data_IF_017474990551
#
_entry.id   IF_017474990551
#
_cell.length_a   1.000
_cell.length_b   1.000
_cell.length_c   1.000
_cell.angle_alpha   90.00
_cell.angle_beta   90.00
_cell.angle_gamma   90.00
#
_symmetry.space_group_name_H-M   'P 1'
#
loop_
_entity.id
_entity.type
_entity.pdbx_description
1 polymer ?
#
# COMPACT_ATOMS: atom_id res chain seq x y z
N UNK A 1 -23.01 7.72 -1.36
CA UNK A 1 -22.93 6.36 -0.69
C UNK A 1 -21.88 5.99 -1.10
N UNK A 2 -21.86 5.43 -2.45
CA UNK A 2 -20.94 4.63 -2.95
C UNK A 2 -19.45 4.43 -2.77
N UNK A 3 -18.73 5.98 -2.22
CA UNK A 3 -17.27 6.10 -1.83
C UNK A 3 -17.31 5.37 -0.27
N UNK A 4 -18.31 5.10 0.22
CA UNK A 4 -17.94 4.48 1.50
C UNK A 4 -17.42 2.62 1.43
N UNK A 5 -18.21 2.47 0.39
CA UNK A 5 -17.91 0.80 0.39
C UNK A 5 -16.43 0.47 -0.53
N UNK A 6 -15.38 1.67 -1.12
CA UNK A 6 -14.13 1.13 -1.65
C UNK A 6 -13.85 1.35 -0.61
N UNK A 7 -13.51 2.10 0.79
CA UNK A 7 -12.48 2.14 2.32
C UNK A 7 -13.00 0.90 2.53
N UNK A 8 -14.04 0.30 2.56
CA UNK A 8 -14.35 -0.91 3.37
C UNK A 8 -13.71 -2.08 2.96
N UNK A 9 -13.76 -2.20 1.31
CA UNK A 9 -12.98 -3.38 0.57
C UNK A 9 -11.58 -3.50 1.02
N UNK A 10 -11.04 -2.34 0.91
CA UNK A 10 -9.55 -3.02 1.19
C UNK A 10 -9.28 -3.16 2.43
N UNK A 11 -9.91 -2.73 3.12
CA UNK A 11 -9.63 -3.16 4.99
C UNK A 11 -10.23 -4.88 5.02
N UNK A 12 -11.33 -5.39 3.93
CA UNK A 12 -11.99 -6.48 3.92
C UNK A 12 -11.33 -7.94 2.92
N UNK A 13 -10.80 -7.52 2.04
CA UNK A 13 -9.13 -8.01 1.58
C UNK A 13 -7.85 -7.96 2.31
N UNK A 14 -7.61 -6.85 3.51
CA UNK A 14 -6.57 -7.53 4.45
C UNK A 14 -7.04 -8.66 5.52
N UNK A 15 -8.23 -8.18 5.89
CA UNK A 15 -9.03 -9.43 7.08
C UNK A 15 -9.30 -10.84 6.17
N UNK A 16 -9.67 -11.03 5.05
CA UNK A 16 -9.89 -11.96 4.38
C UNK A 16 -8.87 -12.50 3.74
N UNK A 17 -7.70 -12.02 3.93
CA UNK A 17 -6.52 -12.44 3.59
C UNK A 17 -5.90 -13.63 4.58
N UNK A 18 -6.95 -14.62 4.84
CA UNK A 18 -6.69 -15.89 5.43
C UNK A 18 -5.50 -16.50 5.00
N UNK A 19 -4.36 -17.53 5.31
CA UNK A 19 -3.68 -17.89 4.30
C UNK A 19 -4.63 -19.31 4.26
N UNK A 20 -4.74 -19.69 2.84
CA UNK A 20 -4.83 -21.17 1.88
C UNK A 20 -3.86 -21.71 2.25
N UNK A 21 -3.81 -22.32 3.27
CA UNK A 21 -2.40 -23.43 3.35
C UNK A 21 -2.47 -24.52 2.37
N UNK A 22 -1.49 -24.36 1.86
CA UNK A 22 -1.51 -25.93 1.05
C UNK A 22 -1.30 -26.95 1.67
N UNK A 23 -1.98 -28.05 1.22
CA UNK A 23 -1.89 -29.03 2.12
C UNK A 23 -0.61 -30.00 2.47
N UNK A 24 0.24 -30.13 3.27
CA UNK A 24 1.39 -30.24 3.99
C UNK A 24 2.02 -31.09 3.21
N UNK A 25 3.36 -30.84 2.29
CA UNK A 25 4.28 -31.53 1.87
C UNK A 25 4.89 -32.00 2.19
N UNK A 26 5.45 -33.16 2.93
CA UNK A 26 6.16 -33.76 3.57
C UNK A 26 7.35 -32.38 4.03
N UNK A 27 7.34 -32.53 5.69
CA UNK A 27 8.11 -31.13 5.93
C UNK A 27 9.72 -32.29 6.27
N UNK A 28 10.63 -31.81 5.16
CA UNK A 28 11.70 -31.71 5.03
C UNK A 28 12.76 -31.32 6.03
N UNK A 29 13.00 -31.59 7.48
CA UNK A 29 13.45 -30.73 8.11
C UNK A 29 14.93 -30.75 8.58
N UNK A 30 15.05 -29.30 7.39
CA UNK A 30 16.91 -29.32 6.82
C UNK A 30 17.40 -29.20 8.48
N UNK A 31 18.63 -29.97 8.55
CA UNK A 31 19.65 -29.39 9.61
C UNK A 31 20.34 -28.31 9.84
N UNK A 32 20.02 -27.08 9.96
CA UNK A 32 21.03 -26.43 9.38
C UNK A 32 21.68 -26.12 11.17
N UNK A 33 22.60 -25.12 11.42
CA UNK A 33 23.08 -24.53 12.40
C UNK A 33 22.21 -23.77 12.90
N UNK A 34 22.01 -24.23 14.76
CA UNK A 34 21.20 -23.42 15.50
C UNK A 34 21.08 -22.04 15.31
N UNK A 35 22.25 -21.69 15.72
CA UNK A 35 22.32 -19.60 15.46
C UNK A 35 21.72 -19.59 14.02
N UNK A 36 22.06 -20.12 12.68
CA UNK A 36 21.43 -19.76 11.66
C UNK A 36 19.33 -19.96 11.69
N UNK A 37 19.02 -20.93 12.38
CA UNK A 37 17.91 -20.91 12.38
C UNK A 37 17.24 -19.76 13.29
N UNK A 38 17.83 -19.86 14.69
CA UNK A 38 17.29 -18.75 15.07
C UNK A 38 17.09 -17.46 14.27
N UNK A 39 18.00 -16.76 13.76
CA UNK A 39 18.10 -15.85 12.49
C UNK A 39 16.60 -15.77 11.53
N UNK A 40 16.72 -16.88 11.01
CA UNK A 40 16.34 -17.35 10.13
C UNK A 40 14.78 -17.26 10.64
N UNK A 41 14.06 -17.76 11.87
CA UNK A 41 12.59 -17.48 12.77
C UNK A 41 12.36 -16.33 13.19
N UNK A 42 14.29 -16.02 13.52
CA UNK A 42 14.11 -14.00 13.83
C UNK A 42 13.49 -13.16 13.02
N UNK A 43 14.02 -13.63 11.52
CA UNK A 43 13.40 -12.73 10.45
C UNK A 43 11.79 -12.96 10.24
N UNK A 44 11.26 -14.14 10.23
CA UNK A 44 9.91 -14.40 10.45
C UNK A 44 9.35 -13.95 11.15
N UNK A 45 9.15 -13.72 12.29
CA UNK A 45 8.94 -12.89 13.81
C UNK A 45 8.29 -11.42 13.07
N UNK A 46 9.13 -11.06 12.40
CA UNK A 46 9.34 -9.61 12.10
C UNK A 46 8.10 -9.25 10.44
N UNK A 47 7.61 -10.18 10.19
CA UNK A 47 6.61 -9.91 9.33
C UNK A 47 5.13 -10.13 9.82
N UNK A 48 4.93 -10.43 11.29
CA UNK A 48 3.78 -10.03 12.21
C UNK A 48 3.71 -8.65 12.20
N UNK A 49 5.15 -8.37 12.66
CA UNK A 49 5.33 -6.19 13.33
C UNK A 49 5.01 -5.97 11.39
N UNK A 50 5.90 -6.33 10.54
CA UNK A 50 5.20 -5.61 9.07
C UNK A 50 4.01 -5.87 9.03
N UNK A 51 3.10 -6.62 9.12
CA UNK A 51 1.40 -6.71 8.62
C UNK A 51 0.99 -5.80 9.80
N UNK A 52 1.45 -5.46 11.04
CA UNK A 52 0.67 -4.33 11.59
C UNK A 52 1.06 -2.49 11.41
N UNK A 53 2.45 -2.91 10.71
CA UNK A 53 2.82 -1.60 10.38
C UNK A 53 1.63 -1.25 9.01
N UNK A 54 1.76 -2.29 7.89
CA UNK A 54 0.51 -2.01 6.77
C UNK A 54 -0.71 -2.00 6.93
N UNK A 55 -1.09 -2.19 8.52
CA UNK A 55 -2.69 -2.44 8.62
C UNK A 55 -2.50 -0.62 9.46
N UNK A 56 -1.65 -0.10 10.29
CA UNK A 56 -1.57 1.15 10.83
C UNK A 56 -1.61 2.27 10.07
N UNK A 57 -0.65 2.07 9.00
CA UNK A 57 -0.52 3.08 8.24
C UNK A 57 -1.87 3.19 7.46
N UNK A 58 -2.66 1.80 6.80
CA UNK A 58 -3.33 1.98 5.53
C UNK A 58 -4.64 2.52 6.98
N UNK A 59 -4.96 2.30 8.00
CA UNK A 59 -5.87 3.09 8.83
C UNK A 59 -5.74 4.41 9.29
N UNK A 60 -4.58 4.78 9.19
CA UNK A 60 -3.87 6.26 9.40
C UNK A 60 -4.34 6.83 8.11
N UNK A 61 -3.91 6.90 7.01
CA UNK A 61 -4.20 7.28 5.94
C UNK A 61 -5.58 7.41 5.55
N UNK A 62 -6.53 6.58 6.01
CA UNK A 62 -8.07 6.61 5.45
C UNK A 62 -8.65 7.28 6.26
N UNK A 63 -8.25 7.08 7.37
CA UNK A 63 -9.13 8.54 8.86
C UNK A 63 -8.35 9.84 8.37
N UNK A 64 -7.33 10.07 7.98
CA UNK A 64 -7.11 11.41 7.41
C UNK A 64 -7.82 11.69 6.25
N UNK A 65 -7.51 10.82 5.68
CA UNK A 65 -8.54 11.19 4.26
C UNK A 65 -10.41 11.07 4.68
N UNK A 66 -11.07 10.85 5.37
CA UNK A 66 -11.84 10.88 6.09
C UNK A 66 -12.62 11.86 6.74
N UNK A 67 -11.31 12.19 7.88
CA UNK A 67 -11.71 13.50 8.32
C UNK A 67 -11.44 15.06 7.65
N UNK A 68 -10.58 14.75 6.15
CA UNK A 68 -10.70 15.82 5.66
C UNK A 68 -12.21 15.51 4.50
N UNK A 69 -12.09 14.43 4.20
CA UNK A 69 -14.01 14.82 3.58
C UNK A 69 -15.37 15.53 4.55
N UNK A 70 -15.03 15.73 5.74
CA UNK A 70 -16.04 15.67 6.87
C UNK A 70 -15.71 16.83 7.44
N UNK A 71 -14.31 17.76 7.29
CA UNK A 71 -14.04 19.13 7.43
C UNK A 71 -13.99 20.05 6.68
N UNK A 72 -13.11 19.57 5.78
CA UNK A 72 -12.89 20.76 4.50
C UNK A 72 -13.40 20.62 3.38
N UNK A 73 -13.85 19.54 2.69
CA UNK A 73 -14.44 19.51 1.79
C UNK A 73 -15.43 20.54 1.10
N UNK A 74 -16.35 20.64 2.36
CA UNK A 74 -17.31 21.57 2.07
C UNK A 74 -17.11 22.99 1.79
N UNK A 75 -16.07 23.90 2.10
CA UNK A 75 -15.43 24.79 2.27
C UNK A 75 -14.54 24.91 0.82
N UNK A 76 -13.76 23.78 0.76
CA UNK A 76 -13.32 23.71 -0.83
C UNK A 76 -13.84 24.12 -1.77
N UNK A 77 -15.12 22.94 -1.71
CA UNK A 77 -16.08 22.96 -2.61
C UNK A 77 -16.77 24.57 -2.84
N UNK A 78 -16.91 25.53 -1.90
CA UNK A 78 -17.65 26.72 -2.19
C UNK A 78 -16.10 27.29 -2.45
N UNK A 79 -15.22 27.30 -2.25
CA UNK A 79 -14.30 28.48 -2.59
C UNK A 79 -13.81 27.68 -4.10
N UNK A 80 -13.54 26.38 -4.64
CA UNK A 80 -13.64 26.25 -6.24
C UNK A 80 -15.76 27.25 -6.89
N UNK A 81 -16.51 26.76 -6.60
CA UNK A 81 -17.60 27.65 -6.75
C UNK A 81 -17.63 29.11 -6.75
N UNK A 82 -17.27 29.76 -5.77
CA UNK A 82 -16.84 31.37 -5.61
C UNK A 82 -15.77 31.48 -6.83
N UNK A 83 -14.94 31.22 -6.88
CA UNK A 83 -13.65 31.63 -7.76
C UNK A 83 -14.05 31.39 -9.00
N UNK A 84 -14.59 30.25 -9.32
CA UNK A 84 -15.64 29.94 -10.95
C UNK A 84 -16.29 31.78 -11.80
N UNK A 85 -16.96 32.64 -10.70
CA UNK A 85 -17.46 33.94 -11.28
C UNK A 85 -16.38 35.19 -11.13
N UNK A 86 -15.56 34.45 -10.67
CA UNK A 86 -14.15 35.51 -10.69
C UNK A 86 -13.19 35.05 -12.12
N UNK A 87 -12.95 33.87 -12.10
CA UNK A 87 -12.12 33.41 -13.75
C UNK A 87 -13.23 33.82 -14.74
N UNK A 88 -14.33 34.26 -14.71
CA UNK A 88 -14.87 34.18 -16.31
C UNK A 88 -14.64 35.51 -16.70
N UNK A 89 -13.51 36.63 -16.33
CA UNK A 89 -13.02 37.56 -17.12
C UNK A 89 -11.58 37.80 -17.62
N UNK A 90 -10.99 36.03 -17.19
CA UNK A 90 -9.82 35.89 -17.20
C UNK A 90 -9.14 35.38 -18.64
N UNK A 91 -8.46 35.77 -19.25
CA UNK A 91 -7.72 35.61 -20.21
C UNK A 91 -7.41 33.64 -20.52
N UNK A 92 -6.95 32.78 -19.57
CA UNK A 92 -6.86 32.03 -18.80
C UNK A 92 -6.96 31.51 -17.34
N UNK A 93 -7.90 30.77 -17.14
CA UNK A 93 -8.46 30.37 -16.09
C UNK A 93 -8.13 29.48 -15.17
N UNK A 94 -7.82 29.31 -14.00
CA UNK A 94 -7.39 28.46 -12.55
C UNK A 94 -7.62 27.18 -13.44
N UNK A 95 -9.16 27.02 -13.65
CA UNK A 95 -9.49 25.58 -14.04
C UNK A 95 -8.78 25.14 -15.16
N UNK A 96 -8.55 25.77 -16.33
CA UNK A 96 -7.31 25.48 -17.39
C UNK A 96 -5.88 24.98 -16.81
N UNK A 97 -5.77 25.58 -16.31
CA UNK A 97 -4.38 25.44 -15.29
C UNK A 97 -3.91 24.69 -15.02
N UNK A 98 -4.70 24.69 -13.78
CA UNK A 98 -4.82 23.18 -12.85
C UNK A 98 -5.29 22.01 -13.54
N UNK A 99 -6.42 22.30 -13.39
CA UNK A 99 -6.98 20.84 -14.10
C UNK A 99 -7.41 20.76 -15.29
N UNK A 100 -6.77 21.07 -16.26
CA UNK A 100 -6.72 20.20 -17.77
C UNK A 100 -8.29 20.90 -18.62
N UNK A 101 -9.29 21.80 -17.73
CA UNK A 101 -10.72 21.55 -19.04
C UNK A 101 -10.00 22.66 -19.42
N UNK A 102 -10.89 21.55 -20.91
CA UNK A 102 -11.23 22.35 -22.40
C UNK A 102 -12.23 23.71 -22.38
N UNK A 103 -11.86 24.42 -23.40
CA UNK A 103 -12.52 25.43 -23.29
C UNK A 103 -14.13 25.02 -23.61
N UNK A 104 -14.60 24.49 -24.09
CA UNK A 104 -15.90 23.67 -24.66
C UNK A 104 -16.79 23.26 -23.06
N UNK A 105 -15.91 22.30 -22.27
CA UNK A 105 -16.27 22.48 -20.79
C UNK A 105 -16.05 23.54 -20.15
N UNK A 106 -15.06 24.58 -20.18
CA UNK A 106 -15.30 25.75 -19.21
C UNK A 106 -16.98 26.45 -19.76
N UNK A 107 -16.56 26.51 -21.01
CA UNK A 107 -17.99 27.05 -21.02
C UNK A 107 -19.18 26.28 -20.56
N UNK A 108 -19.36 25.32 -20.45
CA UNK A 108 -20.47 24.37 -20.03
C UNK A 108 -20.39 24.44 -18.67
N UNK A 109 -19.46 24.47 -17.89
CA UNK A 109 -19.08 24.83 -16.21
C UNK A 109 -19.53 26.24 -16.51
N UNK A 110 -19.31 26.86 -16.91
CA UNK A 110 -19.57 28.33 -16.68
C UNK A 110 -21.08 28.85 -17.08
N UNK A 111 -21.97 27.98 -17.88
CA UNK A 111 -23.48 28.18 -18.43
C UNK A 111 -24.24 27.48 -17.45
N UNK A 112 -24.18 26.30 -16.95
CA UNK A 112 -24.94 25.57 -16.05
C UNK A 112 -24.47 25.46 -14.57
N UNK A 113 -24.92 25.89 -13.43
CA UNK A 113 -24.61 25.53 -12.35
C UNK A 113 -25.02 24.69 -11.60
N UNK A 114 -25.46 23.56 -12.22
CA UNK A 114 -25.62 22.09 -11.55
C UNK A 114 -24.58 21.46 -12.23
N UNK A 115 -24.26 21.81 -13.29
CA UNK A 115 -22.82 20.80 -13.74
C UNK A 115 -21.48 21.44 -13.35
N UNK A 116 -21.35 22.06 -12.84
CA UNK A 116 -20.36 23.02 -12.02
C UNK A 116 -20.10 22.45 -10.15
N UNK A 117 -21.12 22.70 -9.88
CA UNK A 117 -22.21 21.52 -8.48
C UNK A 117 -21.55 20.22 -8.65
N UNK A 118 -21.82 19.30 -9.91
CA UNK A 118 -21.39 18.33 -10.30
C UNK A 118 -19.52 18.45 -10.14
N UNK A 119 -18.75 18.82 -10.94
CA UNK A 119 -17.76 18.84 -11.16
C UNK A 119 -16.49 19.36 -10.39
N UNK A 120 -17.28 20.45 -8.96
CA UNK A 120 -16.35 20.74 -8.19
C UNK A 120 -16.52 19.81 -7.41
N UNK A 121 -17.37 18.95 -7.17
CA UNK A 121 -17.14 17.57 -6.26
C UNK A 121 -16.26 16.73 -6.34
N UNK A 122 -16.61 16.14 -7.84
CA UNK A 122 -15.64 15.33 -8.25
C UNK A 122 -14.39 15.72 -8.24
N UNK A 123 -14.04 16.79 -8.87
CA UNK A 123 -12.35 17.13 -8.84
C UNK A 123 -12.12 17.28 -6.78
N UNK A 124 -12.73 17.79 -6.19
CA UNK A 124 -12.25 17.75 -4.46
C UNK A 124 -11.59 16.25 -4.52
N UNK A 125 -12.91 15.12 -4.54
CA UNK A 125 -13.35 13.65 -4.15
C UNK A 125 -11.79 12.98 -4.81
N UNK A 126 -11.59 13.37 -6.01
CA UNK A 126 -10.38 13.28 -6.87
C UNK A 126 -9.29 13.43 -6.33
N UNK A 127 -9.08 14.60 -6.26
CA UNK A 127 -7.95 15.32 -5.62
C UNK A 127 -6.98 14.66 -4.12
N UNK A 128 -8.28 14.97 -3.26
CA UNK A 128 -7.57 14.19 -2.51
C UNK A 128 -7.69 12.27 -2.03
N UNK A 129 -8.52 11.93 -3.20
CA UNK A 129 -8.12 10.79 -3.23
C UNK A 129 -6.61 10.07 -4.36
N UNK A 130 -6.48 10.95 -4.89
CA UNK A 130 -4.99 10.53 -5.56
C UNK A 130 -3.93 10.71 -4.83
N UNK A 131 -3.78 11.96 -3.37
CA UNK A 131 -2.76 11.93 -2.74
C UNK A 131 -3.17 11.61 -1.64
N UNK A 132 -4.62 10.58 -1.21
CA UNK A 132 -4.42 9.40 0.03
C UNK A 132 -3.59 7.89 -1.32
N UNK A 133 -4.09 7.85 -2.41
CA UNK A 133 -3.05 6.75 -2.96
C UNK A 133 -1.60 6.48 -3.33
N UNK A 134 -1.21 8.33 -3.20
CA UNK A 134 0.14 8.81 -3.78
C UNK A 134 0.81 8.06 -2.00
N UNK A 135 0.39 8.48 -0.64
CA UNK A 135 0.49 8.15 0.56
C UNK A 135 0.78 6.88 0.57
N UNK A 136 -0.48 5.92 0.18
CA UNK A 136 -0.31 4.71 0.24
C UNK A 136 0.72 3.92 -0.15
N UNK A 137 1.25 4.45 -1.47
CA UNK A 137 2.33 3.58 -2.77
C UNK A 137 3.18 4.21 -1.84
N UNK A 138 3.74 5.10 -1.06
CA UNK A 138 4.77 5.83 -1.01
C UNK A 138 5.27 5.11 0.44
N UNK A 139 4.17 5.13 1.44
CA UNK A 139 4.36 3.99 2.28
C UNK A 139 4.69 2.32 2.36
N UNK A 140 3.60 1.64 1.52
CA UNK A 140 4.06 0.38 0.92
C UNK A 140 5.63 0.24 0.27
N UNK A 141 5.74 1.64 -0.76
CA UNK A 141 7.49 1.20 -1.12
C UNK A 141 8.56 1.39 -0.40
N UNK A 142 8.22 2.11 1.11
CA UNK A 142 9.28 2.17 2.14
C UNK A 142 9.19 1.24 3.38
N UNK A 143 8.38 0.31 3.25
CA UNK A 143 7.74 -0.95 4.13
C UNK A 143 8.73 -1.98 3.42
N UNK A 144 8.32 -1.98 2.07
CA UNK A 144 8.88 -3.00 1.06
C UNK A 144 10.44 -2.82 0.98
N UNK A 145 11.03 -1.86 1.00
CA UNK A 145 12.67 -1.56 1.57
C UNK A 145 12.85 -1.63 2.65
N UNK A 146 12.39 -1.58 3.59
CA UNK A 146 13.22 -2.00 4.87
C UNK A 146 13.09 -3.83 4.82
N UNK A 147 11.82 -3.88 4.24
CA UNK A 147 11.66 -5.84 4.29
C UNK A 147 12.96 -6.25 3.76
N UNK A 148 13.25 -6.32 2.53
CA UNK A 148 14.47 -6.23 1.86
C UNK A 148 15.55 -6.28 1.85
N UNK A 149 15.89 -4.88 2.89
CA UNK A 149 17.08 -4.68 3.36
C UNK A 149 17.42 -5.45 4.79
N UNK A 150 16.15 -5.67 5.25
CA UNK A 150 16.43 -6.45 6.70
C UNK A 150 17.05 -8.04 6.24
N UNK A 151 16.26 -8.75 4.65
CA UNK A 151 16.51 -9.88 4.57
C UNK A 151 18.39 -9.89 4.05
N UNK A 152 18.22 -8.94 3.31
CA UNK A 152 19.83 -8.34 3.03
C UNK A 152 20.74 -8.67 4.58
N UNK A 153 20.04 -7.96 5.33
CA UNK A 153 21.14 -8.43 6.58
C UNK A 153 21.05 -9.76 7.12
N UNK A 154 20.06 -10.28 7.09
CA UNK A 154 19.95 -11.00 7.38
C UNK A 154 21.02 -12.51 6.66
N UNK A 155 20.70 -12.02 5.33
CA UNK A 155 21.87 -12.85 4.33
C UNK A 155 23.00 -12.88 4.61
N UNK A 156 24.10 -11.67 5.21
CA UNK A 156 25.41 -11.18 5.47
C UNK A 156 25.53 -11.82 7.18
N UNK A 157 24.45 -12.60 7.80
CA UNK A 157 24.45 -12.94 9.17
C UNK A 157 24.72 -14.77 9.07
N UNK A 158 23.88 -15.22 8.19
CA UNK A 158 23.90 -16.98 7.82
C UNK A 158 25.66 -17.14 7.80
N UNK A 159 25.61 -18.70 7.84
CA UNK A 159 27.52 -19.23 7.03
C UNK A 159 26.60 -19.43 5.71
N UNK A 160 27.56 -19.46 4.98
CA UNK A 160 27.84 -19.62 3.65
C UNK A 160 27.15 -20.36 3.14
N UNK A 161 27.42 -22.04 3.95
CA UNK A 161 26.32 -22.95 3.45
C UNK A 161 24.98 -23.25 3.62
N UNK A 162 24.08 -22.39 4.82
CA UNK A 162 22.89 -22.29 4.52
C UNK A 162 22.28 -20.90 3.40
N UNK A 163 23.26 -19.91 3.34
CA UNK A 163 23.08 -19.10 2.09
C UNK A 163 22.98 -19.71 0.77
N UNK A 164 23.81 -20.48 0.62
CA UNK A 164 23.72 -21.34 -0.68
C UNK A 164 22.59 -22.24 -0.45
N UNK A 165 22.07 -22.73 0.46
CA UNK A 165 20.76 -23.84 0.79
C UNK A 165 19.62 -22.87 0.71
N UNK A 166 19.37 -21.98 0.77
CA UNK A 166 18.07 -20.48 0.65
C UNK A 166 18.79 -19.74 -0.40
N UNK A 167 19.34 -19.77 -1.69
CA UNK A 167 19.93 -18.84 -2.96
C UNK A 167 18.26 -18.56 -3.56
N UNK A 168 17.23 -19.76 -3.48
CA UNK A 168 15.95 -19.53 -4.14
C UNK A 168 15.47 -18.23 -3.27
N UNK A 169 15.67 -17.98 -1.66
CA UNK A 169 14.94 -17.31 -0.69
C UNK A 169 15.31 -16.02 -1.22
N UNK A 170 16.69 -15.96 -1.36
CA UNK A 170 17.27 -14.42 -1.42
C UNK A 170 17.01 -14.27 -3.04
N UNK A 171 17.37 -14.86 -4.12
CA UNK A 171 16.18 -14.49 -5.49
C UNK A 171 15.24 -13.99 -5.69
N UNK A 172 14.11 -14.69 -4.86
CA UNK A 172 12.41 -14.47 -4.74
C UNK A 172 12.82 -12.83 -4.33
N UNK A 173 13.53 -12.37 -3.19
CA UNK A 173 13.24 -11.18 -2.77
C UNK A 173 14.08 -9.88 -3.70
N UNK A 174 15.15 -10.87 -3.83
CA UNK A 174 15.84 -9.80 -5.38
C UNK A 174 15.13 -9.13 -6.06
N UNK A 175 14.44 -10.83 -6.82
CA UNK A 175 13.57 -10.26 -7.98
C UNK A 175 12.01 -9.23 -7.95
N UNK A 176 11.84 -9.82 -6.36
CA UNK A 176 10.74 -8.59 -5.47
C UNK A 176 11.43 -6.84 -6.11
N UNK A 177 12.79 -6.56 -5.12
CA UNK A 177 13.20 -5.01 -4.97
C UNK A 177 13.72 -5.12 -6.59
N UNK A 178 13.92 -5.81 -7.77
CA UNK A 178 14.15 -5.10 -8.76
C UNK A 178 13.06 -5.53 -9.71
N UNK A 179 11.72 -5.63 -9.70
CA UNK A 179 10.73 -5.51 -10.56
C UNK A 179 9.85 -4.48 -10.73
N UNK A 180 10.30 -3.20 -9.35
CA UNK A 180 9.52 -2.52 -10.05
C UNK A 180 8.40 -2.44 -9.30
N UNK A 181 7.29 -3.34 -9.25
CA UNK A 181 6.04 -3.56 -8.42
C UNK A 181 5.78 -3.60 -7.49
N UNK A 182 5.93 -2.45 -6.57
CA UNK A 182 6.01 -2.30 -5.07
C UNK A 182 4.07 -1.71 -4.99
N UNK A 183 3.64 -2.94 -5.08
CA UNK A 183 2.45 -2.75 -4.48
C UNK A 183 1.87 -3.64 -3.09
N UNK A 184 0.81 -3.28 -2.55
CA UNK A 184 0.19 -3.77 -1.41
C UNK A 184 0.22 -5.54 -1.61
N UNK A 185 -0.28 -6.04 -2.67
CA UNK A 185 -0.86 -7.33 -2.89
C UNK A 185 0.56 -8.33 -3.15
N UNK A 186 1.39 -7.50 -3.92
CA UNK A 186 2.86 -7.94 -3.79
C UNK A 186 4.15 -8.38 -2.72
N UNK A 187 3.29 -7.16 -1.75
CA UNK A 187 4.15 -7.48 -0.84
C UNK A 187 3.74 -8.60 0.39
N UNK A 188 2.60 -8.60 0.20
CA UNK A 188 1.66 -9.67 1.04
C UNK A 188 1.74 -10.93 0.81
N UNK A 189 1.98 -11.69 -0.99
CA UNK A 189 1.58 -12.15 -1.28
C UNK A 189 3.25 -12.92 -1.01
N UNK A 190 4.31 -12.04 -1.11
CA UNK A 190 5.48 -12.06 -0.89
C UNK A 190 5.78 -12.66 0.46
N UNK A 191 5.32 -11.93 1.47
CA UNK A 191 5.02 -12.50 3.03
C UNK A 191 4.46 -13.78 3.24
N UNK A 192 3.74 -14.11 2.57
CA UNK A 192 3.05 -15.18 2.75
C UNK A 192 3.42 -16.81 2.17
N UNK A 193 4.24 -16.40 1.04
CA UNK A 193 5.03 -17.33 0.29
C UNK A 193 6.17 -17.49 1.15
N UNK A 194 6.98 -16.56 1.55
CA UNK A 194 8.41 -16.70 2.60
C UNK A 194 7.62 -17.61 3.87
N UNK A 195 6.40 -16.91 4.38
CA UNK A 195 6.06 -17.25 6.05
C UNK A 195 5.91 -19.05 5.75
N UNK A 196 4.94 -19.48 4.61
CA UNK A 196 4.96 -20.85 4.24
C UNK A 196 6.08 -21.59 4.30
N UNK A 197 7.18 -21.48 3.28
CA UNK A 197 8.59 -22.05 3.44
C UNK A 197 8.97 -22.21 5.14
N UNK A 198 9.23 -21.03 5.86
CA UNK A 198 10.28 -20.85 7.12
C UNK A 198 9.53 -21.61 8.10
N UNK A 199 8.00 -21.76 8.33
CA UNK A 199 7.45 -22.16 9.06
C UNK A 199 7.77 -24.28 9.03
N UNK A 200 7.70 -23.97 7.75
CA UNK A 200 7.00 -25.84 7.09
C UNK A 200 8.69 -26.39 7.07
N UNK A 201 9.67 -25.64 6.78
CA UNK A 201 10.75 -26.13 6.46
C UNK A 201 12.14 -25.92 7.69
N UNK A 202 11.84 -25.34 8.87
CA UNK A 202 12.59 -24.78 9.49
C UNK A 202 12.10 -24.99 11.19
N UNK A 203 10.68 -25.63 11.21
CA UNK A 203 9.27 -25.53 12.17
C UNK A 203 10.05 -24.64 13.53
N UNK A 204 9.67 -22.84 12.52
CA UNK A 204 9.76 -21.76 13.88
C UNK A 204 8.39 -22.07 14.32
N UNK A 205 8.99 -22.56 16.05
CA UNK A 205 7.65 -22.66 16.49
C UNK A 205 7.23 -21.55 17.31
N UNK A 206 5.66 -21.44 17.40
CA UNK A 206 5.10 -20.11 17.87
C UNK A 206 5.33 -19.27 19.56
N UNK A 207 6.95 -20.25 19.75
CA UNK A 207 7.52 -19.75 21.09
C UNK A 207 8.71 -19.51 20.53
N UNK A 208 9.26 -18.22 20.47
CA UNK A 208 10.42 -17.53 20.69
C UNK A 208 9.85 -16.29 21.28
N UNK A 209 10.39 -16.53 22.80
CA UNK A 209 9.87 -15.61 23.68
C UNK A 209 11.03 -14.60 23.34
#
# INVERSE_FOLDING_TARGET
>A
MQYRVFIALTLLSLANAAPSDPAPTVAVCVSLPESDKNRLCKFLKSFEETRMELFGVIMTINIAFISHSEQNFKHEFADYLNNRRREKNQSLSLWQRKFGVDREQMQLILQNDTVAQQWAKDHVFESHNLEMHLSLFTAILAISERMADAATRMKSSLSEATVASEHEFFDTINQYKNSGHFGLNALTDLMSTLESKFKNKYQCSKKVD
#
